data_IF_713446862757
#
_entry.id   IF_713446862757
#
_cell.length_a   1.000
_cell.length_b   1.000
_cell.length_c   1.000
_cell.angle_alpha   90.00
_cell.angle_beta   90.00
_cell.angle_gamma   90.00
#
_symmetry.space_group_name_H-M   'P 1'
#
loop_
_entity.id
_entity.type
_entity.pdbx_description
1 polymer ?
#
# COMPACT_ATOMS: atom_id res chain seq x y z
N UNK A 1 -10.12 -25.05 10.44
CA UNK A 1 -10.43 -23.10 9.41
C UNK A 1 -11.42 -23.01 8.94
N UNK A 2 -12.64 -22.47 9.86
CA UNK A 2 -13.82 -22.24 9.85
C UNK A 2 -14.28 -20.88 8.72
N UNK A 3 -13.11 -20.47 8.36
CA UNK A 3 -13.41 -19.36 7.42
C UNK A 3 -14.71 -19.65 6.65
N UNK A 4 -15.77 -18.64 6.08
CA UNK A 4 -16.65 -18.69 4.65
C UNK A 4 -16.62 -17.78 4.21
N UNK A 5 -15.74 -17.58 2.65
CA UNK A 5 -16.13 -16.77 2.06
C UNK A 5 -17.39 -16.31 1.84
N UNK A 6 -17.81 -15.21 2.36
CA UNK A 6 -19.69 -14.54 1.60
C UNK A 6 -19.73 -14.33 0.69
N UNK A 7 -18.61 -13.21 0.05
CA UNK A 7 -18.79 -12.76 -0.98
C UNK A 7 -17.29 -12.57 -1.81
N UNK A 8 -16.43 -12.37 -2.57
CA UNK A 8 -15.61 -12.13 -3.46
C UNK A 8 -15.30 -11.22 -4.65
N UNK A 9 -15.45 -9.93 -4.90
CA UNK A 9 -15.31 -9.05 -5.68
C UNK A 9 -14.25 -9.23 -6.11
N UNK A 10 -14.05 -9.84 -8.13
CA UNK A 10 -12.92 -9.82 -8.28
C UNK A 10 -13.38 -8.52 -9.69
N UNK A 11 -11.69 -7.64 -9.25
CA UNK A 11 -12.03 -6.19 -10.07
C UNK A 11 -10.47 -5.95 -10.50
N UNK A 12 -10.41 -4.61 -10.50
CA UNK A 12 -9.00 -4.14 -10.33
C UNK A 12 -7.88 -4.33 -9.24
N UNK A 13 -8.96 -4.78 -8.21
CA UNK A 13 -8.24 -5.43 -6.96
C UNK A 13 -8.72 -6.32 -6.52
N UNK A 14 -9.05 -7.58 -6.14
CA UNK A 14 -9.70 -8.66 -5.49
C UNK A 14 -10.35 -7.81 -3.70
N UNK A 15 -11.54 -8.02 -3.64
CA UNK A 15 -12.07 -7.86 -2.35
C UNK A 15 -12.54 -8.69 -1.72
N UNK A 16 -12.42 -9.28 -0.35
CA UNK A 16 -13.01 -10.59 -0.15
C UNK A 16 -13.50 -9.76 1.21
N UNK A 17 -14.88 -10.41 1.43
CA UNK A 17 -15.56 -10.76 2.62
C UNK A 17 -15.74 -12.10 2.93
N UNK A 18 -15.20 -12.41 4.32
CA UNK A 18 -14.56 -13.39 5.24
C UNK A 18 -15.71 -13.61 6.40
N UNK A 19 -16.47 -14.32 6.75
CA UNK A 19 -16.95 -14.62 7.88
C UNK A 19 -16.34 -15.69 8.41
N UNK A 20 -15.84 -15.33 9.86
CA UNK A 20 -15.54 -16.86 10.92
C UNK A 20 -15.92 -17.24 11.26
N UNK A 21 -16.85 -18.24 11.60
CA UNK A 21 -18.27 -19.00 12.70
C UNK A 21 -17.46 -19.33 13.71
N UNK A 22 -16.40 -19.49 13.76
CA UNK A 22 -15.53 -19.84 15.48
C UNK A 22 -15.73 -19.01 16.10
N UNK A 23 -15.36 -18.02 15.66
CA UNK A 23 -15.35 -16.30 16.29
C UNK A 23 -16.17 -15.55 16.13
N UNK A 24 -17.72 -16.25 15.31
CA UNK A 24 -18.81 -14.93 15.15
C UNK A 24 -18.22 -13.68 14.28
N UNK A 25 -16.98 -13.83 13.81
CA UNK A 25 -16.03 -12.37 12.94
C UNK A 25 -16.20 -12.07 11.77
N UNK A 26 -17.11 -11.24 11.30
CA UNK A 26 -16.89 -10.62 9.64
C UNK A 26 -16.00 -9.82 10.05
N UNK A 27 -15.13 -9.76 8.43
CA UNK A 27 -14.30 -8.69 8.52
C UNK A 27 -14.27 -9.23 6.41
N UNK A 28 -13.49 -7.83 6.19
CA UNK A 28 -13.00 -7.35 4.93
C UNK A 28 -11.94 -7.66 4.18
N UNK A 29 -10.96 -8.15 3.38
CA UNK A 29 -9.72 -7.56 3.19
C UNK A 29 -9.31 -7.34 1.76
N UNK A 30 -9.05 -6.52 1.33
CA UNK A 30 -8.01 -6.58 0.13
C UNK A 30 -6.27 -6.78 0.48
N UNK A 31 -6.18 -7.91 -0.54
CA UNK A 31 -4.88 -8.55 -0.28
C UNK A 31 -3.58 -7.36 -1.04
N UNK A 32 -2.78 -7.39 -0.35
CA UNK A 32 -1.83 -6.35 -1.11
C UNK A 32 -0.41 -7.00 -0.83
N UNK A 33 0.15 -7.24 -1.66
CA UNK A 33 1.89 -8.08 -1.87
C UNK A 33 2.98 -6.75 -1.13
N UNK A 34 2.47 -5.59 -1.98
CA UNK A 34 3.39 -4.56 -1.41
C UNK A 34 2.98 -3.80 -0.08
N UNK A 35 3.97 -3.12 0.75
CA UNK A 35 4.14 -2.39 1.79
C UNK A 35 3.38 -1.52 1.77
N UNK A 36 2.77 -0.77 2.08
CA UNK A 36 1.49 0.60 1.52
C UNK A 36 2.36 1.39 2.94
N UNK A 37 2.20 2.46 2.99
CA UNK A 37 2.34 3.78 3.54
C UNK A 37 0.89 4.09 4.46
N UNK A 38 1.25 4.54 6.14
CA UNK A 38 0.26 4.72 7.08
C UNK A 38 -0.60 6.06 6.16
N UNK A 39 0.00 6.85 4.74
CA UNK A 39 -0.36 8.06 4.39
C UNK A 39 -1.59 7.33 3.58
N UNK A 40 -1.23 5.87 2.63
CA UNK A 40 -2.30 5.83 1.74
C UNK A 40 -3.53 5.20 2.23
N UNK A 41 -3.24 4.41 3.29
CA UNK A 41 -4.53 3.76 4.11
C UNK A 41 -5.53 5.01 4.75
N UNK A 42 -4.48 6.19 4.96
CA UNK A 42 -5.87 7.05 5.30
C UNK A 42 -6.05 7.45 4.40
N UNK A 43 -5.93 7.71 3.49
CA UNK A 43 -6.62 8.44 1.85
C UNK A 43 -7.39 7.33 1.31
N UNK A 44 -7.35 6.27 1.55
CA UNK A 44 -8.37 5.05 1.05
C UNK A 44 -9.16 5.02 2.16
N UNK A 45 -8.90 5.20 3.87
CA UNK A 45 -10.21 5.53 4.54
C UNK A 45 -11.09 6.68 4.24
N UNK A 46 -10.48 7.83 3.89
CA UNK A 46 -10.51 9.24 3.53
C UNK A 46 -12.25 8.78 2.67
N UNK A 47 -11.61 8.16 1.73
CA UNK A 47 -12.68 8.14 0.27
C UNK A 47 -13.69 6.90 0.42
N UNK A 48 -13.38 6.19 1.02
CA UNK A 48 -14.48 4.76 1.39
C UNK A 48 -15.35 5.86 2.55
N UNK A 49 -14.57 6.28 3.59
CA UNK A 49 -15.30 6.37 5.02
C UNK A 49 -15.37 5.44 5.38
N UNK A 50 -14.45 3.99 5.68
CA UNK A 50 -14.36 3.29 6.38
C UNK A 50 -13.26 3.15 6.87
N UNK A 51 -12.81 2.26 8.80
CA UNK A 51 -12.09 2.32 9.31
C UNK A 51 -11.01 1.71 8.80
N UNK A 52 -10.07 1.60 7.46
CA UNK A 52 -9.30 0.68 7.14
C UNK A 52 -7.97 0.25 7.98
N UNK A 53 -7.67 -1.01 8.08
CA UNK A 53 -6.19 -0.88 8.88
C UNK A 53 -5.22 -1.69 7.93
N UNK A 54 -4.07 -2.10 7.51
CA UNK A 54 -3.20 -2.67 6.89
C UNK A 54 -2.29 -3.05 8.25
N UNK A 55 -2.32 -4.47 7.07
CA UNK A 55 -1.96 -5.92 8.00
C UNK A 55 -0.77 -6.52 7.37
N UNK A 56 0.30 -6.54 7.67
CA UNK A 56 1.26 -7.16 6.85
C UNK A 56 1.30 -8.33 6.91
N UNK A 57 1.07 -9.08 5.24
CA UNK A 57 0.98 -10.37 4.62
C UNK A 57 -0.72 -10.54 3.96
N UNK A 58 -1.48 -9.76 4.87
CA UNK A 58 -3.11 -10.18 4.91
C UNK A 58 -3.44 -8.49 3.63
N UNK A 59 -2.46 -7.34 3.98
CA UNK A 59 -3.35 -6.27 2.84
C UNK A 59 -4.05 -5.11 3.96
N UNK A 60 -4.90 -5.12 3.22
CA UNK A 60 -5.94 -3.79 3.89
C UNK A 60 -7.06 -4.92 4.39
N UNK A 61 -7.38 -4.48 5.64
CA UNK A 61 -8.52 -5.41 6.32
C UNK A 61 -9.46 -4.11 6.80
N UNK A 62 -10.98 -4.87 6.96
CA UNK A 62 -11.67 -3.59 7.43
C UNK A 62 -12.41 -4.67 7.94
N UNK A 63 -12.74 -4.22 9.41
CA UNK A 63 -13.82 -5.27 10.31
C UNK A 63 -14.79 -4.53 10.10
N UNK A 64 -15.85 -5.56 10.15
CA UNK A 64 -17.46 -5.51 10.15
C UNK A 64 -18.37 -6.32 10.89
N UNK A 65 -17.49 -6.68 11.78
CA UNK A 65 -18.17 -7.45 13.23
C UNK A 65 -19.51 -6.49 13.50
N UNK A 66 -18.35 -5.54 14.04
CA UNK A 66 -19.49 -4.11 14.50
C UNK A 66 -20.41 -3.70 14.14
N UNK A 67 -20.67 -3.55 12.57
CA UNK A 67 -21.32 -3.51 11.81
C UNK A 67 -22.97 -4.31 11.59
N UNK A 68 -22.11 -5.98 11.49
CA UNK A 68 -23.35 -7.05 11.19
C UNK A 68 -23.83 -6.94 12.86
N UNK A 69 -23.11 -6.61 14.11
CA UNK A 69 -23.55 -6.55 15.54
C UNK A 69 -24.93 -5.64 15.69
N UNK A 70 -24.52 -4.44 15.42
CA UNK A 70 -25.34 -3.40 15.92
C UNK A 70 -26.55 -3.23 14.95
N UNK A 71 -26.54 -3.43 13.45
CA UNK A 71 -27.58 -3.57 12.84
C UNK A 71 -28.27 -4.52 12.89
N UNK A 72 -28.26 -5.77 13.64
CA UNK A 72 -28.78 -7.35 13.51
C UNK A 72 -28.91 -7.74 11.90
N UNK A 73 -27.80 -7.48 11.08
CA UNK A 73 -28.31 -8.02 9.79
C UNK A 73 -27.68 -8.93 9.79
N UNK A 74 -28.13 -10.32 8.55
CA UNK A 74 -27.51 -11.30 8.35
C UNK A 74 -26.08 -11.01 7.37
N UNK A 75 -24.83 -11.79 8.20
CA UNK A 75 -23.82 -11.51 7.13
C UNK A 75 -23.73 -11.56 5.99
N UNK A 76 -24.21 -12.91 5.26
CA UNK A 76 -25.09 -12.61 3.31
C UNK A 76 -25.04 -11.29 3.00
N UNK A 77 -25.85 -10.62 3.75
CA UNK A 77 -27.03 -9.76 3.28
C UNK A 77 -26.04 -8.15 3.39
N UNK A 78 -25.07 -8.20 4.37
CA UNK A 78 -24.14 -7.62 4.34
C UNK A 78 -22.70 -7.82 3.43
N UNK A 79 -22.97 -8.53 3.10
CA UNK A 79 -21.88 -9.42 2.28
C UNK A 79 -22.26 -8.72 0.60
N UNK A 80 -23.36 -8.63 0.43
CA UNK A 80 -24.20 -8.33 -1.09
C UNK A 80 -23.86 -6.87 -0.99
N UNK A 81 -24.39 -5.78 0.47
CA UNK A 81 -24.50 -4.68 0.31
C UNK A 81 -22.83 -3.73 -0.08
N UNK A 82 -21.93 -4.26 0.96
CA UNK A 82 -20.63 -3.84 0.73
C UNK A 82 -20.08 -4.73 -0.46
N UNK A 83 -20.41 -5.99 -1.55
CA UNK A 83 -19.87 -6.01 -2.25
C UNK A 83 -20.61 -5.16 -3.40
N UNK A 84 -21.61 -4.65 -3.55
CA UNK A 84 -22.17 -3.32 -4.52
C UNK A 84 -21.21 -2.05 -4.88
N UNK A 85 -20.65 -1.37 -2.87
CA UNK A 85 -20.45 -0.29 -2.40
C UNK A 85 -19.08 -0.48 -3.28
N UNK A 86 -18.08 -1.26 -3.13
CA UNK A 86 -17.03 -1.55 -3.50
C UNK A 86 -16.24 -1.82 -4.35
N UNK A 87 -17.37 -2.79 -5.34
CA UNK A 87 -17.42 -2.61 -7.00
C UNK A 87 -17.15 -0.88 -7.69
N UNK A 88 -17.92 0.08 -7.02
CA UNK A 88 -17.75 1.30 -8.00
C UNK A 88 -16.62 2.05 -7.28
N UNK A 89 -16.11 1.78 -5.40
CA UNK A 89 -15.04 2.58 -4.78
C UNK A 89 -13.87 1.97 -5.48
N UNK A 90 -13.67 0.36 -5.44
CA UNK A 90 -12.27 -0.51 -5.76
C UNK A 90 -11.20 -0.10 -7.17
N UNK A 91 -12.37 1.08 -7.78
CA UNK A 91 -11.26 1.91 -9.42
C UNK A 91 -10.67 3.07 -8.63
N UNK A 92 -11.04 3.79 -7.84
CA UNK A 92 -10.68 4.57 -7.30
C UNK A 92 -9.83 4.34 -5.64
N UNK A 93 -9.58 3.20 -5.32
CA UNK A 93 -8.93 2.97 -4.34
C UNK A 93 -7.64 1.97 -4.79
N UNK A 94 -7.66 1.69 -6.55
CA UNK A 94 -6.52 1.31 -7.04
C UNK A 94 -5.77 2.35 -7.75
N UNK A 95 -7.10 3.57 -7.99
CA UNK A 95 -5.70 4.45 -8.57
C UNK A 95 -5.02 5.04 -7.60
N UNK A 96 -5.42 5.32 -6.25
CA UNK A 96 -4.49 5.92 -5.26
C UNK A 96 -3.55 5.09 -4.94
N UNK A 97 -3.83 3.27 -5.18
CA UNK A 97 -2.22 2.56 -4.75
C UNK A 97 -1.70 2.33 -6.14
N UNK A 98 -1.89 2.88 -6.99
CA UNK A 98 -0.81 2.91 -8.40
C UNK A 98 0.12 4.38 -8.24
N UNK A 99 -0.87 5.62 -7.71
CA UNK A 99 -0.36 6.76 -8.01
C UNK A 99 0.95 6.65 -6.50
N UNK A 100 0.46 5.94 -5.43
CA UNK A 100 1.29 5.42 -4.46
C UNK A 100 2.67 4.70 -4.47
N UNK A 101 2.38 3.87 -5.72
CA UNK A 101 3.59 2.85 -6.01
C UNK A 101 4.70 3.67 -6.86
N UNK A 102 3.69 4.73 -7.97
CA UNK A 102 4.49 5.69 -8.49
C UNK A 102 5.73 6.91 -7.95
N UNK A 103 5.15 7.09 -6.96
CA UNK A 103 6.08 8.09 -6.06
C UNK A 103 7.13 7.40 -5.06
N UNK A 104 6.66 5.69 -4.37
CA UNK A 104 7.65 5.09 -4.05
C UNK A 104 8.90 4.99 -5.61
N UNK A 105 8.78 4.35 -6.84
CA UNK A 105 9.29 4.73 -7.70
C UNK A 105 10.24 5.50 -8.12
N UNK A 106 9.79 6.50 -7.75
CA UNK A 106 10.81 7.32 -8.21
C UNK A 106 11.80 8.41 -7.22
N UNK A 107 11.85 7.64 -5.82
CA UNK A 107 12.38 7.98 -4.77
C UNK A 107 13.67 6.65 -5.33
N UNK A 108 13.61 6.06 -5.64
CA UNK A 108 14.94 4.88 -6.06
C UNK A 108 15.65 5.38 -6.95
N UNK A 109 15.08 6.11 -8.04
CA UNK A 109 15.56 6.42 -9.04
C UNK A 109 16.67 7.68 -8.99
N UNK A 110 16.04 8.23 -7.59
CA UNK A 110 16.69 9.22 -7.43
C UNK A 110 18.44 9.05 -6.17
N UNK A 111 17.98 7.79 -5.51
CA UNK A 111 19.26 8.11 -4.97
C UNK A 111 20.48 6.91 -5.76
N UNK A 112 19.59 6.57 -6.92
CA UNK A 112 21.03 5.56 -7.79
C UNK A 112 21.82 7.07 -8.63
N UNK A 113 21.10 8.11 -8.95
CA UNK A 113 21.62 8.90 -9.84
C UNK A 113 22.80 9.86 -8.59
N UNK A 114 22.76 10.20 -7.43
CA UNK A 114 23.36 10.91 -6.48
C UNK A 114 24.83 9.82 -6.10
N UNK A 115 24.50 8.91 -5.98
CA UNK A 115 25.70 7.79 -5.46
C UNK A 115 26.37 7.61 -6.36
N UNK A 116 26.40 7.71 -8.15
CA UNK A 116 27.75 7.88 -8.85
C UNK A 116 28.09 9.17 -9.14
N UNK A 117 27.71 10.26 -8.77
CA UNK A 117 28.28 11.65 -8.59
C UNK A 117 28.96 12.22 -8.19
N UNK A 118 29.15 11.21 -7.08
CA UNK A 118 29.92 11.74 -5.66
C UNK A 118 31.60 11.04 -5.55
N UNK A 119 31.84 9.91 -6.98
CA UNK A 119 33.27 9.19 -6.95
C UNK A 119 34.49 10.16 -7.98
N UNK A 120 33.60 11.02 -8.72
CA UNK A 120 34.60 11.85 -9.36
C UNK A 120 34.76 13.30 -10.12
N UNK A 121 34.89 13.47 -8.23
CA UNK A 121 35.76 15.05 -8.51
C UNK A 121 36.88 15.09 -7.43
N UNK A 122 37.32 13.81 -7.30
CA UNK A 122 38.68 13.91 -6.59
C UNK A 122 40.16 13.55 -7.18
N UNK A 123 40.38 13.64 -8.34
CA UNK A 123 41.80 13.19 -9.22
C UNK A 123 41.95 14.38 -10.13
N UNK A 124 41.93 15.79 -10.25
CA UNK A 124 42.83 16.10 -11.18
C UNK A 124 43.07 17.69 -10.18
N UNK A 125 44.21 17.71 -9.84
CA UNK A 125 44.73 18.77 -9.18
C UNK A 125 45.80 17.65 -8.73
N UNK A 126 47.27 17.54 -8.83
CA UNK A 126 48.09 18.37 -9.83
C UNK A 126 49.22 17.28 -10.19
N UNK A 127 49.32 17.14 -11.06
CA UNK A 127 50.89 16.51 -11.68
C UNK A 127 51.23 17.56 -12.84
N UNK A 128 52.24 18.62 -12.18
CA UNK A 128 52.44 19.28 -13.02
C UNK A 128 54.01 20.36 -12.50
N UNK A 129 54.97 19.36 -12.79
CA UNK A 129 56.35 20.02 -12.70
C UNK A 129 57.10 21.03 -13.26
N UNK A 130 57.61 22.20 -11.92
CA UNK A 130 58.65 23.34 -12.71
C UNK A 130 59.31 23.56 -11.23
N UNK A 131 60.54 22.98 -12.03
CA UNK A 131 62.00 23.71 -11.62
C UNK A 131 61.92 24.53 -11.05
N UNK A 132 62.84 24.60 -9.85
CA UNK A 132 63.69 25.78 -9.42
C UNK A 132 65.19 25.15 -8.92
N UNK A 133 65.70 25.38 -9.57
CA UNK A 133 67.48 24.97 -9.08
C UNK A 133 67.47 26.91 -8.81
N UNK A 134 68.20 26.71 -7.25
CA UNK A 134 68.45 28.13 -6.65
C UNK A 134 70.13 27.81 -5.78
N UNK A 135 70.92 28.75 -6.87
CA UNK A 135 72.28 28.38 -6.27
C UNK A 135 72.60 29.75 -5.47
N UNK A 136 73.14 29.28 -4.29
CA UNK A 136 74.00 30.22 -3.92
C UNK A 136 74.70 29.27 -2.21
#
# INVERSE_FOLDING_TARGET
MSQEVLAEVQGPLVFRIIYDRELDYLYCHIPIDKRITRNVVREISNITHDPWRYVEGLGLVLDLSAWASENGVDPRALGKMYEAKYREILDSVKKILDEAKETAGERKRKKKRTKRKSKRKKSKKSSGKKNRKSKK
#
